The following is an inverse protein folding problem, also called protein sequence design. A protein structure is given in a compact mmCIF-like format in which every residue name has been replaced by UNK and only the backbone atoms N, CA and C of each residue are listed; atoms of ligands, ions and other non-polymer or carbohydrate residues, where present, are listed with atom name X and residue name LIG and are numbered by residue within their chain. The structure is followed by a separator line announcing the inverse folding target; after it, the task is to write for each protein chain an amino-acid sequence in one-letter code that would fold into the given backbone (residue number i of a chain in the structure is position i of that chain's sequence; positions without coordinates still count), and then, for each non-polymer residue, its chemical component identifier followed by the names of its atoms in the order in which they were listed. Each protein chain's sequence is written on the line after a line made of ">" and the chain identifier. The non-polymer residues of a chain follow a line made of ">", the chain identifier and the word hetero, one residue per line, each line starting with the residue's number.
data_IF_059592663876
#
_entry.id   IF_059592663876
#
_cell.length_a   1.000
_cell.length_b   1.000
_cell.length_c   1.000
_cell.angle_alpha   90.00
_cell.angle_beta   90.00
_cell.angle_gamma   90.00
#
_symmetry.space_group_name_H-M   'P 1'
#
loop_
_entity.id
_entity.type
_entity.pdbx_description
1 polymer ?
#
# COMPACT_ATOMS: atom_id res chain seq x y z
N UNK A 1 7.13 -9.52 -15.43
CA UNK A 1 7.25 -10.07 -14.35
C UNK A 1 6.15 -9.72 -13.92
N UNK A 2 6.16 -11.58 -12.62
CA UNK A 2 4.40 -11.64 -11.96
C UNK A 2 4.68 -10.52 -10.70
N UNK A 3 3.93 -9.88 -10.25
CA UNK A 3 4.33 -8.82 -9.35
C UNK A 3 3.51 -9.93 -8.10
N UNK A 4 4.35 -9.58 -6.62
CA UNK A 4 3.45 -10.90 -5.75
C UNK A 4 3.62 -9.77 -5.01
N UNK A 5 2.64 -9.28 -3.06
CA UNK A 5 2.53 -9.09 -2.45
C UNK A 5 4.12 -9.72 -1.50
N UNK A 6 4.41 -8.54 -0.85
CA UNK A 6 5.82 -8.49 -0.19
C UNK A 6 5.14 -8.70 1.34
N UNK A 7 5.89 -9.23 2.07
CA UNK A 7 5.44 -8.97 3.64
C UNK A 7 6.69 -8.10 4.67
N UNK A 8 6.09 -7.60 5.81
CA UNK A 8 6.88 -7.27 6.38
C UNK A 8 7.90 -7.92 7.12
N UNK A 9 8.81 -7.76 7.47
CA UNK A 9 9.73 -6.74 7.04
C UNK A 9 10.41 -6.04 6.20
N UNK A 10 9.58 -6.41 5.11
CA UNK A 10 10.48 -6.14 3.68
C UNK A 10 10.94 -4.46 3.59
N UNK A 11 12.37 -4.56 3.14
CA UNK A 11 12.58 -2.82 3.24
C UNK A 11 11.46 -1.74 2.57
N UNK A 12 11.31 -2.09 1.50
CA UNK A 12 10.17 -1.69 0.08
C UNK A 12 9.17 -0.96 0.90
N UNK A 13 8.25 -1.30 1.98
CA UNK A 13 7.38 -1.22 2.58
C UNK A 13 7.59 0.03 3.62
N UNK A 14 8.57 0.06 3.96
CA UNK A 14 8.94 1.22 4.89
C UNK A 14 9.80 2.49 3.89
N UNK A 15 10.23 2.02 2.63
CA UNK A 15 10.98 2.78 1.59
C UNK A 15 9.69 4.18 1.26
N UNK A 16 9.42 5.03 1.50
CA UNK A 16 9.13 6.77 1.04
C UNK A 16 8.97 6.12 -0.64
N UNK A 17 7.69 5.96 -1.50
CA UNK A 17 7.41 6.05 -2.81
C UNK A 17 7.70 7.28 -3.26
N UNK A 18 8.09 7.01 -4.42
CA UNK A 18 8.42 8.43 -5.61
C UNK A 18 7.57 8.83 -6.86
N UNK A 19 7.06 10.09 -6.42
CA UNK A 19 6.14 10.30 -7.82
C UNK A 19 6.52 9.52 -9.11
N UNK A 20 5.37 9.69 -9.64
CA UNK A 20 5.38 8.90 -11.09
C UNK A 20 5.19 9.96 -12.39
N UNK A 21 6.07 10.03 -13.11
CA UNK A 21 6.25 11.50 -14.04
C UNK A 21 5.70 10.84 -15.46
N UNK A 22 5.69 9.85 -15.65
CA UNK A 22 4.95 9.14 -17.10
C UNK A 22 4.32 7.98 -16.63
N UNK A 23 3.12 7.51 -17.63
CA UNK A 23 2.33 6.48 -17.91
C UNK A 23 2.78 5.97 -18.70
N UNK A 24 2.95 4.58 -19.57
CA UNK A 24 3.62 3.70 -20.00
C UNK A 24 2.17 2.93 -20.28
N UNK A 25 2.08 1.62 -21.43
CA UNK A 25 1.61 0.76 -21.32
C UNK A 25 1.74 -0.49 -20.26
N UNK A 26 3.24 -0.03 -19.66
CA UNK A 26 4.33 -1.40 -18.80
C UNK A 26 3.60 -1.07 -17.74
N UNK A 27 3.16 0.80 -17.33
CA UNK A 27 2.87 1.29 -15.87
C UNK A 27 1.14 0.85 -15.54
N UNK A 28 0.29 1.06 -16.87
CA UNK A 28 -1.26 0.96 -16.98
C UNK A 28 -1.21 -0.76 -16.51
N UNK A 29 0.17 -2.11 -17.43
CA UNK A 29 -0.24 -3.62 -17.03
C UNK A 29 -0.11 -3.60 -15.46
N UNK A 30 0.91 -3.20 -14.73
CA UNK A 30 1.25 -3.16 -13.28
C UNK A 30 0.01 -2.78 -12.96
N UNK A 31 -0.77 -1.96 -12.81
CA UNK A 31 -1.86 -1.21 -11.93
C UNK A 31 -2.66 -2.39 -12.12
N UNK A 32 -2.74 -2.81 -13.56
CA UNK A 32 -3.86 -3.79 -13.49
C UNK A 32 -3.76 -5.09 -12.88
N UNK A 33 -2.45 -5.45 -12.82
CA UNK A 33 -1.80 -6.74 -12.08
C UNK A 33 -2.40 -6.79 -10.47
N UNK A 34 -1.81 -5.34 -10.32
CA UNK A 34 -2.30 -5.07 -8.69
C UNK A 34 -3.50 -5.27 -8.70
N UNK A 35 -4.62 -4.62 -9.25
CA UNK A 35 -6.27 -5.06 -9.06
C UNK A 35 -6.28 -6.50 -8.64
N UNK A 36 -5.70 -7.23 -9.72
CA UNK A 36 -5.81 -9.06 -9.87
C UNK A 36 -5.46 -9.50 -8.24
N UNK A 37 -3.93 -9.26 -8.32
CA UNK A 37 -3.47 -9.31 -7.07
C UNK A 37 -4.26 -8.99 -5.82
N UNK A 38 -4.76 -7.64 -5.35
CA UNK A 38 -6.12 -7.68 -4.70
C UNK A 38 -6.57 -8.24 -4.52
N UNK A 39 -7.89 -8.34 -5.42
CA UNK A 39 -9.41 -9.48 -5.53
C UNK A 39 -8.47 -10.85 -4.94
N UNK A 40 -7.29 -10.95 -4.98
CA UNK A 40 -7.14 -12.35 -5.26
C UNK A 40 -6.81 -13.06 -3.75
N UNK A 41 -6.38 -11.97 -3.11
CA UNK A 41 -6.12 -12.09 -1.94
C UNK A 41 -7.36 -11.16 -0.66
N UNK A 42 -8.45 -11.14 -1.57
CA UNK A 42 -9.07 -10.67 -0.49
C UNK A 42 -9.01 -9.27 0.11
N UNK A 43 -8.65 -8.46 -0.55
CA UNK A 43 -8.31 -7.38 -0.32
C UNK A 43 -9.21 -6.12 -0.87
N UNK A 44 -8.79 -5.00 -0.51
CA UNK A 44 -9.83 -3.90 -0.42
C UNK A 44 -8.61 -2.45 -1.59
N UNK A 45 -8.11 -2.69 -1.14
CA UNK A 45 -6.63 -1.61 -1.15
C UNK A 45 -4.96 -2.41 -1.62
N UNK A 46 -4.76 -1.73 -2.19
CA UNK A 46 -3.37 -2.45 -2.62
C UNK A 46 -2.27 -1.34 -3.11
N UNK A 47 -1.31 -0.79 -2.58
CA UNK A 47 -0.49 0.49 -2.64
C UNK A 47 0.97 -0.20 -3.50
N UNK A 48 1.44 0.22 -4.24
CA UNK A 48 2.84 -0.03 -5.29
C UNK A 48 3.90 -0.70 -4.49
N UNK A 49 4.16 -0.11 -3.51
CA UNK A 49 5.27 -0.45 -2.79
C UNK A 49 5.31 -1.94 -2.10
N UNK A 50 3.60 -2.14 -1.71
CA UNK A 50 3.76 -3.67 -1.05
C UNK A 50 3.59 -4.70 -2.63
N UNK A 51 4.08 -4.24 -3.57
CA UNK A 51 4.64 -5.46 -4.81
C UNK A 51 5.62 -5.03 -4.96
N UNK A 52 6.92 -4.12 -4.12
CA UNK A 52 7.96 -4.42 -4.38
C UNK A 52 8.46 -3.43 -5.67
N UNK A 53 7.18 -2.01 -5.75
CA UNK A 53 7.55 -1.12 -6.41
C UNK A 53 7.47 0.60 -5.78
N UNK A 54 8.34 0.99 -5.75
CA UNK A 54 8.51 2.22 -4.80
C UNK A 54 7.93 3.81 -5.60
N UNK A 55 7.05 3.65 -6.63
CA UNK A 55 6.44 4.31 -6.82
C UNK A 55 5.22 4.28 -6.12
N UNK A 56 4.38 6.41 -6.37
CA UNK A 56 3.53 6.70 -6.26
C UNK A 56 2.10 6.37 -6.56
N UNK A 57 1.84 5.04 -6.46
CA UNK A 57 0.16 4.68 -6.91
C UNK A 57 -0.12 3.71 -5.99
N UNK A 58 -1.50 3.44 -6.12
CA UNK A 58 -2.70 2.13 -5.14
C UNK A 58 -3.95 2.02 -6.18
N UNK A 59 -3.92 1.09 -5.88
CA UNK A 59 -5.30 0.65 -6.36
C UNK A 59 -6.78 0.19 -5.23
N UNK A 60 -7.70 0.27 -5.51
CA UNK A 60 -8.78 0.04 -4.35
C UNK A 60 -9.73 0.30 -4.82
N UNK A 61 -10.93 -1.08 -4.21
CA UNK A 61 -12.27 -1.00 -4.41
C UNK A 61 -13.00 -1.32 -3.06
N UNK A 62 -13.47 -0.76 -2.37
CA UNK A 62 -14.03 -1.13 -1.23
C UNK A 62 -15.12 -1.93 -1.28
N UNK A 63 -15.33 -2.24 -2.40
CA UNK A 63 -16.42 -3.79 -1.98
C UNK A 63 -15.78 -5.15 -1.99
N UNK A 64 -14.35 -5.10 -2.09
CA UNK A 64 -13.46 -6.25 -2.45
C UNK A 64 -13.49 -7.39 -3.47
N UNK A 65 -14.91 -6.54 -4.27
CA UNK A 65 -15.17 -7.93 -4.97
C UNK A 65 -15.26 -7.85 -6.90
N UNK A 66 -14.56 -8.00 -7.38
CA UNK A 66 -14.85 -8.16 -8.82
C UNK A 66 -15.75 -7.43 -9.71
N UNK A 67 -16.04 -6.70 -10.12
CA UNK A 67 -17.29 -6.34 -11.26
C UNK A 67 -18.20 -5.64 -10.32
N UNK A 68 -17.94 -5.87 -8.95
CA UNK A 68 -19.04 -5.00 -8.16
C UNK A 68 -17.94 -3.42 -7.22
N UNK A 69 -18.84 -2.40 -7.08
CA UNK A 69 -18.21 -1.57 -6.50
C UNK A 69 -17.59 -0.22 -7.49
N UNK A 70 -16.22 0.11 -7.51
CA UNK A 70 -15.94 1.13 -8.56
C UNK A 70 -14.44 1.08 -7.83
N UNK A 71 -13.74 0.71 -9.13
CA UNK A 71 -12.35 0.47 -8.83
C UNK A 71 -11.45 2.20 -9.14
N UNK A 72 -10.30 2.29 -8.19
CA UNK A 72 -9.62 3.50 -8.16
C UNK A 72 -7.82 2.55 -8.73
N UNK A 73 -7.60 3.28 -9.36
CA UNK A 73 -6.46 3.72 -9.61
C UNK A 73 -5.61 4.71 -9.96
N UNK A 74 -5.12 5.28 -8.43
CA UNK A 74 -4.54 6.48 -8.28
C UNK A 74 -2.78 6.98 -7.96
N UNK A 75 -2.74 7.49 -9.17
CA UNK A 75 -1.26 7.93 -9.05
C UNK A 75 -0.89 9.44 -8.52
N UNK A 76 0.50 9.12 -7.67
CA UNK A 76 0.70 10.91 -7.08
C UNK A 76 -0.67 11.32 -6.13
N UNK A 77 -0.85 10.19 -5.24
CA UNK A 77 -1.87 10.78 -4.54
C UNK A 77 -1.19 11.39 -3.48
N UNK A 78 -2.03 12.31 -3.00
CA UNK A 78 -2.00 13.46 -1.64
C UNK A 78 -3.36 14.15 -0.95
N UNK A 79 -3.46 13.43 0.36
CA UNK A 79 -4.60 13.53 1.35
C UNK A 79 -4.32 14.90 1.84
N UNK A 80 -5.56 15.54 1.59
CA UNK A 80 -5.55 17.03 2.56
C UNK A 80 -6.61 17.27 3.47
N UNK A 81 -7.04 18.30 3.89
CA UNK A 81 -8.26 19.06 4.87
C UNK A 81 -8.91 18.00 5.80
N UNK A 82 -7.71 16.88 6.73
CA UNK A 82 -8.75 16.01 7.03
C UNK A 82 -9.71 16.59 8.36
N UNK A 83 -10.99 16.03 8.48
CA UNK A 83 -12.00 16.56 9.52
C UNK A 83 -12.61 15.55 9.89
N UNK A 84 -12.68 15.30 10.87
CA UNK A 84 -13.94 14.79 12.25
C UNK A 84 -12.51 13.15 12.93
N UNK A 85 -12.90 12.54 12.96
CA UNK A 85 -11.95 11.40 13.75
C UNK A 85 -12.98 10.09 13.93
N UNK A 86 -12.56 9.28 13.51
CA UNK A 86 -13.05 7.65 13.48
C UNK A 86 -11.86 6.46 13.83
N UNK A 87 -12.44 5.37 15.04
CA UNK A 87 -11.55 4.70 15.06
C UNK A 87 -12.67 3.39 14.30
N UNK A 88 -11.36 2.48 13.43
CA UNK A 88 -12.21 1.41 12.91
C UNK A 88 -10.60 0.53 12.91
N UNK A 89 -11.53 -0.86 13.04
CA UNK A 89 -10.08 -2.14 12.61
C UNK A 89 -9.82 -1.96 10.99
N UNK A 90 -8.67 -2.13 11.10
CA UNK A 90 -7.78 -2.46 9.92
C UNK A 90 -6.96 -3.76 9.88
N UNK A 91 -6.82 -4.05 8.42
CA UNK A 91 -5.59 -5.34 8.37
C UNK A 91 -5.06 -4.98 7.14
N UNK A 92 -3.95 -5.65 6.76
CA UNK A 92 -3.18 -4.80 5.83
C UNK A 92 -2.75 -6.86 5.21
N UNK A 93 -2.86 -6.44 3.51
CA UNK A 93 -2.49 -7.57 2.64
C UNK A 93 -0.33 -8.02 2.95
N UNK A 94 0.27 -6.71 3.58
CA UNK A 94 1.39 -7.57 4.26
C UNK A 94 1.82 -7.81 5.36
N UNK A 95 0.61 -8.07 6.04
CA UNK A 95 0.68 -9.06 7.59
C UNK A 95 -0.69 -8.94 7.81
N UNK A 96 -0.41 -10.55 7.00
CA UNK A 96 -1.86 -10.91 6.56
C UNK A 96 -2.40 -12.02 8.35
N UNK A 97 -3.64 -11.70 8.13
CA UNK A 97 -4.21 -12.21 9.90
C UNK A 97 -3.88 -11.29 11.25
N UNK A 98 -3.07 -10.01 10.81
CA UNK A 98 -2.49 -8.61 11.90
C UNK A 98 -4.09 -8.16 11.44
N UNK A 99 -4.89 -7.26 13.01
CA UNK A 99 -5.78 -6.51 13.14
C UNK A 99 -5.69 -5.70 14.21
N UNK A 100 -5.83 -4.64 13.64
CA UNK A 100 -5.94 -3.34 14.95
C UNK A 100 -7.11 -2.26 14.90
N UNK A 101 -7.41 -1.81 15.76
CA UNK A 101 -8.22 -0.55 15.77
C UNK A 101 -7.37 0.65 15.88
N UNK A 102 -7.50 1.58 14.56
CA UNK A 102 -6.79 2.55 13.96
C UNK A 102 -7.37 3.75 13.79
N UNK A 103 -7.29 4.65 14.32
CA UNK A 103 -7.99 5.98 14.30
C UNK A 103 -7.30 6.90 13.31
N UNK A 104 -7.95 7.34 12.56
CA UNK A 104 -8.14 7.72 11.45
C UNK A 104 -8.96 9.30 11.53
N UNK A 105 -8.68 10.38 10.38
CA UNK A 105 -9.95 11.24 9.92
C UNK A 105 -10.87 10.63 9.75
N UNK A 106 -12.16 11.15 9.36
CA UNK A 106 -13.35 10.50 9.17
C UNK A 106 -13.64 11.52 7.73
N UNK A 107 -12.93 12.24 7.23
CA UNK A 107 -13.08 12.46 5.91
C UNK A 107 -11.97 13.35 5.28
N UNK A 108 -11.50 12.74 4.50
CA UNK A 108 -9.99 13.13 3.62
C UNK A 108 -10.47 14.45 2.21
N UNK A 109 -9.82 15.05 1.79
CA UNK A 109 -9.55 15.25 0.03
C UNK A 109 -8.76 14.70 -0.84
N UNK A 110 -9.06 13.56 -1.24
CA UNK A 110 -7.84 13.16 -2.24
C UNK A 110 -7.88 13.52 -3.39
N UNK A 111 -6.10 13.95 -3.49
CA UNK A 111 -5.76 14.72 -5.28
C UNK A 111 -4.80 13.64 -5.47
N UNK A 112 -4.44 13.54 -6.88
CA UNK A 112 -4.22 12.96 -7.76
C UNK A 112 -4.29 12.59 -9.20
N UNK A 113 -3.98 11.58 -10.21
CA UNK A 113 -3.67 11.44 -11.19
C UNK A 113 -4.64 10.18 -11.94
N UNK A 114 -5.62 9.93 -12.43
CA UNK A 114 -5.96 8.54 -13.46
C UNK A 114 -5.11 8.26 -14.15
N UNK A 115 -4.76 6.74 -14.46
CA UNK A 115 -3.66 6.52 -15.80
C UNK A 115 -3.65 6.99 -17.42
N UNK A 116 -4.71 8.07 -17.16
CA UNK A 116 -5.10 8.57 -18.96
C UNK A 116 -4.37 10.46 -18.26
N UNK A 117 -3.90 10.48 -17.24
CA UNK A 117 -3.18 11.54 -16.73
C UNK A 117 -4.55 13.02 -16.33
N UNK A 118 -5.80 12.72 -16.14
CA UNK A 118 -6.75 13.40 -15.17
C UNK A 118 -6.83 13.68 -14.21
N UNK A 119 -6.91 14.76 -13.49
CA UNK A 119 -6.59 15.30 -12.27
C UNK A 119 -8.06 14.77 -11.29
N UNK A 120 -8.19 13.76 -10.60
CA UNK A 120 -8.36 13.58 -9.19
C UNK A 120 -8.54 14.16 -8.08
N UNK A 121 -9.44 14.89 -7.76
CA UNK A 121 -9.51 15.78 -6.66
C UNK A 121 -11.04 16.09 -6.05
N UNK A 122 -11.59 14.77 -5.26
CA UNK A 122 -12.64 14.27 -4.81
C UNK A 122 -12.71 14.30 -3.21
N UNK A 123 -13.61 15.17 -2.43
CA UNK A 123 -13.70 14.59 -0.95
C UNK A 123 -14.50 12.97 -0.42
N UNK A 124 -13.61 12.78 0.15
CA UNK A 124 -13.99 10.94 0.22
C UNK A 124 -14.51 10.83 1.92
N UNK A 125 -15.07 10.16 2.15
CA UNK A 125 -15.77 9.73 3.62
C UNK A 125 -15.86 8.22 3.74
N UNK A 126 -16.36 7.62 4.75
CA UNK A 126 -16.60 6.50 5.10
C UNK A 126 -15.48 5.46 5.22
N UNK A 127 -15.65 4.08 4.63
CA UNK A 127 -14.85 3.02 4.39
C UNK A 127 -13.97 3.69 2.88
N UNK A 128 -14.31 4.31 1.77
CA UNK A 128 -13.33 4.17 0.83
C UNK A 128 -12.30 5.44 1.34
N UNK A 129 -12.65 6.80 2.52
CA UNK A 129 -11.75 7.36 3.11
C UNK A 129 -10.23 6.95 4.21
N UNK A 130 -11.11 5.72 4.54
CA UNK A 130 -10.29 4.70 5.25
C UNK A 130 -9.41 4.14 4.58
N UNK A 131 -9.75 3.11 3.30
CA UNK A 131 -8.80 2.72 2.68
C UNK A 131 -7.74 3.89 2.19
N UNK A 132 -8.08 4.68 1.09
CA UNK A 132 -7.07 6.26 0.60
C UNK A 132 -6.28 6.25 1.65
N UNK A 133 -6.56 6.47 3.09
CA UNK A 133 -5.88 6.66 3.40
C UNK A 133 -4.36 5.80 3.92
N UNK A 134 -5.24 4.84 4.34
CA UNK A 134 -4.29 3.07 4.38
C UNK A 134 -2.99 3.58 3.48
N UNK A 135 -3.71 3.01 2.24
CA UNK A 135 -2.92 3.18 0.57
C UNK A 135 -1.80 4.36 0.95
N UNK A 136 -2.22 5.28 0.99
CA UNK A 136 -1.39 6.83 1.19
C UNK A 136 -0.40 6.86 2.43
N UNK A 137 -0.24 6.04 3.43
CA UNK A 137 0.67 5.63 4.19
C UNK A 137 1.39 4.36 3.69
N UNK A 138 1.13 4.18 2.93
CA UNK A 138 2.29 2.86 2.55
C UNK A 138 3.15 3.37 1.51
N UNK A 139 2.68 4.40 0.85
CA UNK A 139 3.59 5.65 0.26
C UNK A 139 4.49 5.64 0.23
N UNK A 140 4.07 6.40 1.45
CA UNK A 140 5.10 7.41 3.16
C UNK A 140 5.64 6.47 3.48
N UNK A 141 5.70 4.68 3.68
CA UNK A 141 6.59 3.71 4.05
C UNK A 141 5.94 3.90 5.14
N UNK A 142 4.50 4.24 5.58
CA UNK A 142 4.13 3.96 7.03
C UNK A 142 3.19 2.77 7.28
N UNK A 143 3.71 1.76 8.05
CA UNK A 143 2.10 0.77 7.90
C UNK A 143 1.06 1.26 9.22
N UNK A 144 0.40 0.53 9.32
CA UNK A 144 -1.20 0.94 10.21
C UNK A 144 -0.87 0.54 11.49
N UNK A 145 0.12 -0.22 12.00
CA UNK A 145 0.52 -0.22 13.33
C UNK A 145 1.32 0.19 13.93
N UNK A 146 2.00 1.39 12.66
CA UNK A 146 2.76 2.71 13.48
C UNK A 146 1.43 3.73 14.35
N UNK A 147 0.57 3.34 13.76
CA UNK A 147 -0.88 4.97 13.91
C UNK A 147 -1.62 4.55 15.18
N UNK A 148 -1.26 3.15 15.82
CA UNK A 148 -1.59 2.47 17.06
C UNK A 148 -1.22 3.01 18.40
N UNK A 149 -1.92 2.61 19.11
CA UNK A 149 -1.46 2.78 20.75
C UNK A 149 -0.74 1.76 21.09
N UNK A 150 0.03 2.05 22.24
CA UNK A 150 1.22 1.53 22.45
C UNK A 150 1.02 0.04 23.04
N UNK A 151 -0.36 -0.25 23.99
CA UNK A 151 -1.01 -1.25 24.58
C UNK A 151 -1.61 -2.31 23.08
N UNK A 152 -2.39 -1.48 22.12
CA UNK A 152 -3.12 -2.41 20.37
C UNK A 152 -1.44 -3.02 19.94
N UNK A 153 -0.43 -2.10 19.63
CA UNK A 153 0.88 -2.69 19.37
C UNK A 153 1.46 -4.10 20.23
N UNK A 154 1.30 -4.02 21.34
CA UNK A 154 1.62 -5.30 22.29
C UNK A 154 1.19 -6.14 21.70
N UNK A 155 -0.54 -6.24 21.99
CA UNK A 155 -1.31 -7.25 21.13
C UNK A 155 -1.05 -8.06 20.03
N UNK A 156 -0.35 -7.12 18.98
CA UNK A 156 0.40 -7.30 17.87
C UNK A 156 1.61 -8.11 17.71
N UNK A 157 2.57 -7.99 18.90
CA UNK A 157 3.59 -7.93 18.56
C UNK A 157 4.13 -9.23 18.72
N UNK A 158 3.66 -10.01 19.26
CA UNK A 158 4.29 -11.58 19.10
C UNK A 158 3.82 -12.10 16.89
N UNK A 159 3.12 -11.76 16.58
CA UNK A 159 2.33 -11.89 15.64
C UNK A 159 3.30 -11.45 14.46
N UNK A 160 3.94 -9.80 14.67
CA UNK A 160 5.25 -9.34 13.87
C UNK A 160 6.00 -9.94 13.77
N UNK A 161 6.57 -10.63 15.00
CA UNK A 161 7.77 -11.21 15.59
C UNK A 161 8.13 -12.13 14.64
N UNK A 162 6.71 -12.95 14.58
CA UNK A 162 6.92 -14.40 13.13
C UNK A 162 7.12 -14.08 11.61
N UNK A 163 6.54 -12.61 11.41
CA UNK A 163 6.82 -12.18 9.80
C UNK A 163 8.43 -11.73 9.96
N UNK A 164 9.18 -11.42 10.70
CA UNK A 164 10.42 -10.96 10.97
C UNK A 164 11.21 -12.50 10.88
N UNK A 165 10.99 -13.65 11.97
CA UNK A 165 11.79 -14.74 11.64
C UNK A 165 11.23 -15.50 10.40
N UNK A 166 10.49 -15.16 9.66
CA UNK A 166 10.07 -15.30 8.19
C UNK A 166 10.77 -14.66 7.85
N UNK A 167 11.05 -13.60 7.51
CA UNK A 167 11.68 -13.09 6.50
C UNK A 167 13.36 -13.41 6.83
N UNK A 168 13.65 -13.11 7.88
CA UNK A 168 15.74 -13.54 8.36
C UNK A 168 15.92 -15.04 7.81
N UNK A 169 14.59 -15.98 7.72
CA UNK A 169 15.02 -17.65 7.23
C UNK A 169 15.34 -17.59 5.78
N UNK A 170 13.95 -16.35 5.18
CA UNK A 170 13.85 -16.26 3.60
C UNK A 170 15.14 -15.61 3.19
N UNK A 171 15.67 -14.74 3.88
CA UNK A 171 16.68 -13.94 3.37
C UNK A 171 18.21 -14.97 3.30
N UNK A 172 17.99 -15.85 4.46
CA UNK A 172 19.26 -16.40 4.69
C UNK A 172 19.22 -17.86 3.70
N UNK A 173 17.92 -18.59 3.32
CA UNK A 173 17.87 -19.04 2.08
C UNK A 173 18.50 -18.52 0.40
N UNK A 174 18.31 -17.24 0.53
CA UNK A 174 17.94 -16.21 -0.61
C UNK A 174 16.94 -16.34 -1.41
N UNK A 175 15.92 -16.40 -0.88
CA UNK A 175 14.56 -16.44 -1.21
C UNK A 175 14.55 -14.78 -1.89
N UNK A 176 14.96 -14.28 -0.20
CA UNK A 176 14.73 -12.56 -0.47
C UNK A 176 16.10 -12.17 -1.15
N UNK A 177 16.27 -11.20 -2.03
CA UNK A 177 17.59 -10.52 -2.00
C UNK A 177 18.54 -9.45 -0.63
N UNK A 178 19.45 -9.65 -1.36
CA UNK A 178 20.03 -8.85 0.17
C UNK A 178 19.98 -7.37 -0.36
N UNK A 179 20.23 -6.48 0.79
CA UNK A 179 19.50 -5.08 0.04
C UNK A 179 20.69 -4.27 -0.58
N UNK A 180 21.91 -4.84 -0.88
CA UNK A 180 22.30 -4.22 -1.78
C UNK A 180 21.69 -4.42 -3.39
N UNK A 181 21.01 -5.65 -3.45
CA UNK A 181 20.53 -6.07 -4.54
C UNK A 181 18.66 -5.53 -4.75
N UNK A 182 18.31 -5.06 -2.84
CA UNK A 182 17.01 -4.70 -3.17
C UNK A 182 17.18 -3.21 -3.50
N UNK A 183 18.26 -2.52 -3.12
CA UNK A 183 18.36 -0.76 -3.82
C UNK A 183 18.83 -0.37 -5.08
N UNK A 184 19.95 -1.72 -5.42
CA UNK A 184 19.87 -1.84 -7.09
C UNK A 184 18.35 -1.44 -7.98
N UNK A 185 16.87 -2.91 -7.81
CA UNK A 185 15.99 -3.11 -8.28
C UNK A 185 15.21 -1.50 -7.73
N UNK A 186 14.92 -0.91 -6.43
CA UNK A 186 14.61 0.11 -6.15
C UNK A 186 14.84 1.55 -7.17
N UNK A 187 16.38 1.70 -7.69
CA UNK A 187 17.04 2.56 -7.94
C UNK A 187 16.67 2.23 -9.62
N UNK A 188 16.29 1.25 -10.00
CA UNK A 188 16.14 0.82 -11.10
C UNK A 188 14.68 1.83 -11.75
N UNK A 189 13.40 0.89 -10.78
CA UNK A 189 12.28 1.47 -10.75
C UNK A 189 12.13 3.43 -10.72
N UNK A 190 12.90 3.82 -10.03
CA UNK A 190 12.80 4.98 -9.85
C UNK A 190 13.59 5.83 -10.46
N UNK A 191 14.77 5.63 -11.55
CA UNK A 191 15.01 6.00 -12.96
C UNK A 191 13.96 5.86 -13.85
N UNK A 192 13.48 4.91 -13.85
CA UNK A 192 12.32 4.45 -14.84
C UNK A 192 11.04 5.52 -14.49
N UNK A 193 10.35 5.60 -13.33
CA UNK A 193 9.11 6.43 -13.40
C UNK A 193 9.25 7.56 -12.67
N UNK A 194 10.68 8.52 -12.03
CA UNK A 194 10.80 9.63 -11.15
C UNK A 194 11.30 10.48 -11.80
#
# INVERSE_FOLDING_TARGET
>A
MTLSIIHYPHPTLQHRSRPIVRVDAKLRGMAAEMLELMYDNEGVGLAANQVDLPIRMFVANPSGERGEGEEWIVINPVIDRPKGSESGQEGCLSVPGVYAQVKRPKTVRLQGYDLQGNEINVELDGFLARVVQHEVDHLDGVMFFDRIGIEAKRDIEHALAEFETTFESLRNTGSIPDDAELARRLAEWEKAYT
#
